data_IF_948048551812
#
_entry.id   IF_948048551812
#
_cell.length_a   1.000
_cell.length_b   1.000
_cell.length_c   1.000
_cell.angle_alpha   90.00
_cell.angle_beta   90.00
_cell.angle_gamma   90.00
#
_symmetry.space_group_name_H-M   'P 1'
#
loop_
_entity.id
_entity.type
_entity.pdbx_description
1 polymer ?
#
# COMPACT_ATOMS: atom_id res chain seq x y z
N UNK A 1 14.34 -15.10 -8.48
CA UNK A 1 14.04 -14.30 -7.30
C UNK A 1 15.49 -13.17 -6.97
N UNK A 2 15.05 -11.79 -7.35
CA UNK A 2 16.42 -10.89 -7.41
C UNK A 2 16.14 -10.07 -6.03
N UNK A 3 17.04 -9.70 -5.09
CA UNK A 3 17.38 -9.07 -3.51
C UNK A 3 18.03 -7.60 -4.48
N UNK A 4 17.72 -6.70 -4.21
CA UNK A 4 18.51 -5.59 -4.24
C UNK A 4 18.90 -4.89 -3.08
N UNK A 5 20.07 -5.22 -3.02
CA UNK A 5 21.35 -4.75 -1.84
C UNK A 5 21.60 -3.51 -1.81
N UNK A 6 21.08 -2.65 -1.22
CA UNK A 6 20.98 -0.94 -0.79
C UNK A 6 22.16 -1.13 0.50
N UNK A 7 22.89 -1.16 -0.12
CA UNK A 7 24.44 -0.98 0.94
C UNK A 7 23.92 -1.10 1.90
N UNK A 8 23.34 -1.57 3.05
CA UNK A 8 23.28 -1.67 4.79
C UNK A 8 24.03 -3.20 5.06
N UNK A 9 24.29 -2.63 6.31
CA UNK A 9 24.72 -4.13 7.06
C UNK A 9 24.18 -4.93 7.35
N UNK A 10 23.00 -5.03 7.12
CA UNK A 10 21.91 -6.19 6.90
C UNK A 10 22.12 -7.15 6.43
N UNK A 11 22.62 -8.38 7.01
CA UNK A 11 22.66 -9.68 6.58
C UNK A 11 21.43 -10.88 6.02
N UNK A 12 20.85 -11.31 5.51
CA UNK A 12 19.97 -11.99 4.75
C UNK A 12 19.41 -12.79 5.77
N UNK A 13 20.23 -13.17 6.90
CA UNK A 13 19.30 -13.53 8.30
C UNK A 13 18.61 -12.40 8.90
N UNK A 14 18.95 -11.60 9.25
CA UNK A 14 18.58 -9.91 9.56
C UNK A 14 17.24 -9.33 8.93
N UNK A 15 17.38 -9.78 7.73
CA UNK A 15 16.16 -9.38 6.87
C UNK A 15 15.23 -10.54 6.69
N UNK A 16 15.54 -11.57 6.64
CA UNK A 16 14.38 -12.84 6.93
C UNK A 16 13.61 -12.44 8.81
N UNK A 17 14.33 -12.04 9.54
CA UNK A 17 13.89 -11.50 11.02
C UNK A 17 12.57 -10.58 10.60
N UNK A 18 13.13 -9.20 10.10
CA UNK A 18 12.64 -8.12 9.80
C UNK A 18 11.32 -8.31 8.56
N UNK A 19 11.53 -8.97 7.81
CA UNK A 19 10.36 -9.16 6.86
C UNK A 19 8.76 -9.43 7.42
N UNK A 20 8.20 -10.22 8.75
CA UNK A 20 7.09 -9.77 9.33
C UNK A 20 7.09 -8.81 9.56
N UNK A 21 7.56 -8.18 10.14
CA UNK A 21 7.11 -6.51 11.42
C UNK A 21 7.22 -5.65 10.05
N UNK A 22 7.73 -5.78 8.30
CA UNK A 22 7.50 -5.37 7.75
C UNK A 22 6.27 -5.37 7.04
N UNK A 23 6.17 -6.25 6.68
CA UNK A 23 5.19 -7.23 6.00
C UNK A 23 3.36 -6.56 6.95
N UNK A 24 3.85 -6.32 8.36
CA UNK A 24 2.57 -6.14 9.27
C UNK A 24 2.33 -4.81 9.29
N UNK A 25 3.44 -3.74 9.39
CA UNK A 25 3.32 -2.66 9.27
C UNK A 25 2.82 -2.35 7.48
N UNK A 26 3.11 -2.73 6.52
CA UNK A 26 2.91 -2.77 4.91
C UNK A 26 1.45 -2.82 5.03
N UNK A 27 0.63 -3.71 6.54
CA UNK A 27 -0.71 -4.22 6.31
C UNK A 27 -1.82 -3.35 6.81
N UNK A 28 -0.86 -2.15 7.85
CA UNK A 28 -1.59 -1.26 8.54
C UNK A 28 -1.83 -0.34 7.48
N UNK A 29 -0.66 0.24 7.30
CA UNK A 29 -0.33 1.49 6.59
C UNK A 29 -0.96 1.37 5.11
N UNK A 30 -1.14 0.33 4.60
CA UNK A 30 -2.59 -0.14 3.48
C UNK A 30 -3.95 -0.49 3.74
N UNK A 31 -4.44 -0.80 4.80
CA UNK A 31 -5.81 -0.32 5.72
C UNK A 31 -5.75 0.62 5.84
N UNK A 32 -4.95 1.70 6.21
CA UNK A 32 -5.57 3.08 6.77
C UNK A 32 -5.62 4.04 5.04
N UNK A 33 -4.85 3.69 4.07
CA UNK A 33 -4.49 4.40 2.32
C UNK A 33 -6.49 3.80 2.30
N UNK A 34 -6.69 2.69 2.42
CA UNK A 34 -8.01 1.93 1.55
C UNK A 34 -8.83 2.97 2.60
N UNK A 35 -8.88 3.06 4.12
CA UNK A 35 -9.87 3.37 4.73
C UNK A 35 -10.07 4.79 4.46
N UNK A 36 -9.53 5.58 4.24
CA UNK A 36 -9.35 7.06 3.48
C UNK A 36 -9.80 7.16 1.97
N UNK A 37 -9.64 6.48 1.51
CA UNK A 37 -10.65 6.27 0.34
C UNK A 37 -11.97 6.01 0.49
N UNK A 38 -12.40 4.67 1.13
CA UNK A 38 -14.05 4.42 1.50
C UNK A 38 -14.81 5.59 2.26
N UNK A 39 -13.60 6.10 3.17
CA UNK A 39 -14.29 7.56 3.69
C UNK A 39 -14.53 8.69 3.29
N UNK A 40 -14.13 8.91 1.84
CA UNK A 40 -13.99 10.09 1.22
C UNK A 40 -14.97 10.27 0.45
N UNK A 41 -15.37 8.34 0.12
CA UNK A 41 -16.67 8.16 -1.15
C UNK A 41 -18.22 8.27 -0.20
N UNK A 42 -17.81 8.88 0.80
CA UNK A 42 -19.05 9.31 2.16
C UNK A 42 -19.58 7.73 2.57
N UNK A 43 -20.84 8.35 3.44
CA UNK A 43 -21.62 7.45 4.02
C UNK A 43 -22.46 6.43 3.08
N UNK A 44 -22.56 6.55 1.51
CA UNK A 44 -23.55 5.98 1.21
C UNK A 44 -21.91 4.82 0.72
N UNK A 45 -20.97 5.43 0.84
CA UNK A 45 -20.01 4.42 0.00
C UNK A 45 -19.79 4.41 -1.81
N UNK A 46 -20.84 6.06 -2.30
CA UNK A 46 -21.13 5.19 -3.82
C UNK A 46 -20.65 6.82 -4.71
N UNK A 47 -19.82 7.97 -3.79
CA UNK A 47 -18.46 8.39 -4.34
C UNK A 47 -17.57 8.41 -5.38
N UNK A 48 -17.66 7.57 -5.98
CA UNK A 48 -16.11 6.53 -6.95
C UNK A 48 -15.27 7.94 -7.29
N UNK A 49 -15.96 9.10 -7.77
CA UNK A 49 -14.97 10.37 -8.37
C UNK A 49 -14.23 10.61 -6.81
N UNK A 50 -15.10 10.98 -6.05
CA UNK A 50 -14.29 11.59 -4.76
C UNK A 50 -13.23 10.28 -4.68
N UNK A 51 -13.69 9.08 -4.85
CA UNK A 51 -12.72 7.78 -4.20
C UNK A 51 -11.80 7.62 -4.91
N UNK A 52 -11.47 8.02 -5.84
CA UNK A 52 -10.70 8.05 -7.30
C UNK A 52 -9.57 8.88 -7.05
N UNK A 53 -10.06 9.65 -6.81
CA UNK A 53 -9.26 11.49 -6.63
C UNK A 53 -8.53 11.02 -5.48
N UNK A 54 -9.21 10.72 -4.18
CA UNK A 54 -8.06 10.54 -3.09
C UNK A 54 -7.11 9.51 -3.63
N UNK A 55 -7.18 8.25 -4.08
CA UNK A 55 -6.43 7.10 -4.36
C UNK A 55 -5.50 8.06 -5.62
N UNK A 56 -6.07 8.29 -6.30
CA UNK A 56 -4.55 9.22 -7.48
C UNK A 56 -3.95 10.26 -6.43
N UNK A 57 -4.31 10.87 -5.41
CA UNK A 57 -3.90 11.70 -4.71
C UNK A 57 -2.48 10.78 -3.17
N UNK A 58 -2.46 10.00 -3.24
CA UNK A 58 -2.44 9.14 -2.50
C UNK A 58 -0.99 8.80 -3.48
N UNK A 59 -1.48 7.74 -4.09
CA UNK A 59 -0.20 7.66 -5.61
C UNK A 59 0.89 8.79 -5.99
N UNK A 60 0.43 9.85 -6.62
CA UNK A 60 1.25 10.75 -6.69
C UNK A 60 1.67 11.17 -5.35
N UNK A 61 1.85 11.04 -4.08
CA UNK A 61 2.73 11.76 -3.41
C UNK A 61 3.63 10.31 -2.35
N UNK A 62 3.72 8.47 -3.47
CA UNK A 62 4.40 8.29 -3.12
C UNK A 62 5.85 8.83 -3.67
N UNK A 63 7.17 8.06 -2.58
CA UNK A 63 8.17 8.39 -3.56
C UNK A 63 8.86 7.35 -4.33
N UNK A 64 9.37 7.75 -5.39
CA UNK A 64 9.41 6.92 -6.15
C UNK A 64 10.61 6.00 -6.40
N UNK A 65 11.34 5.09 -5.34
CA UNK A 65 11.60 4.18 -4.89
C UNK A 65 11.04 2.83 -4.32
N UNK A 66 9.37 3.40 -3.72
CA UNK A 66 8.91 2.62 -2.89
C UNK A 66 7.39 2.54 -3.69
N UNK A 67 7.71 3.50 -4.96
CA UNK A 67 5.95 3.43 -5.71
C UNK A 67 5.81 1.94 -6.22
N UNK A 68 6.87 1.33 -7.12
CA UNK A 68 6.21 0.17 -7.41
C UNK A 68 5.53 -0.41 -6.41
N UNK A 69 6.63 -0.77 -5.27
CA UNK A 69 6.17 -1.97 -4.09
C UNK A 69 4.93 -1.58 -3.53
N UNK A 70 4.49 -0.18 -3.10
CA UNK A 70 3.26 -0.01 -2.96
C UNK A 70 2.22 -0.75 -3.77
N UNK A 71 2.47 0.10 -5.03
CA UNK A 71 1.03 -0.77 -6.00
C UNK A 71 0.79 -1.77 -6.65
N UNK A 72 2.31 -2.41 -6.12
CA UNK A 72 2.20 -4.27 -6.32
C UNK A 72 1.48 -4.85 -4.95
N UNK A 73 1.52 -3.96 -3.93
CA UNK A 73 1.09 -4.42 -2.37
C UNK A 73 -0.59 -4.15 -2.93
N UNK A 74 -1.19 -2.71 -3.03
CA UNK A 74 -2.57 -2.44 -3.22
C UNK A 74 -3.10 -3.20 -4.06
N UNK A 75 -2.34 -3.80 -5.46
CA UNK A 75 -3.16 -5.10 -5.99
C UNK A 75 -3.13 -6.17 -5.40
N UNK A 76 -2.00 -6.84 -4.72
CA UNK A 76 -2.32 -8.28 -4.18
C UNK A 76 -3.35 -8.04 -3.13
N UNK A 77 -3.44 -6.84 -2.60
CA UNK A 77 -4.47 -7.04 -1.05
C UNK A 77 -5.54 -6.11 -1.21
N UNK A 78 -6.09 -5.73 -2.41
CA UNK A 78 -7.53 -4.98 -2.96
C UNK A 78 -8.73 -5.60 -2.40
N UNK A 79 -8.50 -6.90 -3.00
CA UNK A 79 -9.49 -7.77 -2.43
C UNK A 79 -10.20 -7.64 -0.80
N UNK A 80 -8.91 -7.72 -0.21
CA UNK A 80 -8.84 -7.55 1.54
C UNK A 80 -9.68 -6.06 1.71
N UNK A 81 -9.41 -5.04 0.96
CA UNK A 81 -9.47 -3.53 1.52
C UNK A 81 -10.60 -3.01 0.23
N UNK A 82 -11.35 -3.65 0.16
CA UNK A 82 -12.85 -3.51 -0.71
C UNK A 82 -12.72 -3.12 -1.93
N UNK A 83 -11.96 -3.63 -2.33
CA UNK A 83 -11.48 -3.07 -3.93
C UNK A 83 -11.53 -1.58 -3.99
N UNK A 84 -10.96 -1.21 -3.21
CA UNK A 84 -11.25 0.57 -3.29
C UNK A 84 -9.96 1.13 -4.29
N UNK A 85 -8.74 0.40 -4.65
CA UNK A 85 -7.74 0.70 -4.77
C UNK A 85 -7.55 0.37 -6.53
N UNK A 86 -8.64 -0.93 -6.66
CA UNK A 86 -8.88 -1.18 -8.38
C UNK A 86 -10.37 -0.24 -8.89
N UNK A 87 -11.15 -0.13 -7.68
CA UNK A 87 -12.51 0.22 -8.22
C UNK A 87 -12.23 1.45 -8.92
#
# INVERSE_FOLDING_TARGET
MITIRRGGSLTDADHRLLAPWAADCAEHDLGAAAYAIKATRGTSGKDLVAGHAERDWQRDRLPNEVRELVLEDQARRDAICWSVFSA
#
